data_IF_790482735710
#
_entry.id   IF_790482735710
#
_cell.length_a   1.000
_cell.length_b   1.000
_cell.length_c   1.000
_cell.angle_alpha   90.00
_cell.angle_beta   90.00
_cell.angle_gamma   90.00
#
_symmetry.space_group_name_H-M   'P 1'
#
loop_
_entity.id
_entity.type
_entity.pdbx_description
1 polymer ?
#
# COMPACT_ATOMS: atom_id res chain seq x y z
N UNK A 1 13.79 4.14 5.16
CA UNK A 1 14.61 3.54 6.05
C UNK A 1 15.77 3.70 5.98
N UNK A 2 16.71 3.50 6.62
CA UNK A 2 18.37 3.71 7.22
C UNK A 2 18.48 2.62 6.55
N UNK A 3 19.35 2.87 5.39
CA UNK A 3 20.27 1.65 4.51
C UNK A 3 21.34 1.28 5.27
N UNK A 4 21.32 -0.34 5.23
CA UNK A 4 23.03 -0.99 5.99
C UNK A 4 24.33 -0.34 5.50
N UNK A 5 24.69 -0.43 6.26
CA UNK A 5 26.18 0.32 5.54
C UNK A 5 27.18 -0.84 5.19
N UNK A 6 27.84 -0.61 3.98
CA UNK A 6 28.33 -2.00 3.18
C UNK A 6 29.57 -2.46 4.34
N UNK A 7 29.85 -3.47 3.92
CA UNK A 7 30.69 -3.99 4.93
C UNK A 7 30.66 -4.43 6.19
N UNK A 8 29.75 -3.67 7.00
CA UNK A 8 29.39 -3.61 8.49
C UNK A 8 27.61 -4.05 9.02
N UNK A 9 27.70 -4.05 10.28
CA UNK A 9 26.12 -4.83 10.55
C UNK A 9 25.80 -3.40 10.70
N UNK A 10 24.04 -3.65 10.62
CA UNK A 10 23.47 -2.17 11.12
C UNK A 10 23.72 -2.20 12.35
N UNK A 11 23.53 -1.26 13.00
CA UNK A 11 23.33 -0.45 14.64
C UNK A 11 21.86 -0.95 15.16
N UNK A 12 21.95 -1.74 16.23
CA UNK A 12 20.38 -1.74 16.97
C UNK A 12 19.29 -1.06 16.65
N UNK A 13 20.12 0.42 16.77
CA UNK A 13 18.87 1.56 17.12
C UNK A 13 18.53 1.77 15.62
N UNK A 14 19.18 1.22 14.61
CA UNK A 14 18.79 1.54 13.41
C UNK A 14 17.60 0.32 13.19
N UNK A 15 17.74 -0.48 13.49
CA UNK A 15 16.92 -2.07 13.27
C UNK A 15 15.87 -1.30 14.12
N UNK A 16 15.95 -1.26 15.44
CA UNK A 16 14.79 -1.14 15.65
C UNK A 16 13.21 0.12 15.20
N UNK A 17 14.28 1.69 15.09
CA UNK A 17 13.61 2.24 14.60
C UNK A 17 12.62 2.06 13.29
N UNK A 18 13.95 1.31 12.31
CA UNK A 18 13.11 0.77 11.33
C UNK A 18 12.27 -0.22 10.60
N UNK A 19 12.10 -1.40 12.15
CA UNK A 19 11.24 -1.88 12.33
C UNK A 19 9.90 -1.33 13.02
N UNK A 20 9.81 -0.46 13.65
CA UNK A 20 8.49 0.75 13.93
C UNK A 20 7.80 1.01 12.93
N UNK A 21 9.28 2.13 11.86
CA UNK A 21 8.17 2.69 10.66
C UNK A 21 8.00 1.40 9.57
N UNK A 22 8.32 0.37 9.83
CA UNK A 22 7.74 -0.58 8.78
C UNK A 22 6.49 -0.85 9.33
N UNK A 23 6.23 -1.08 10.57
CA UNK A 23 4.91 -1.30 11.03
C UNK A 23 3.59 -0.55 10.42
N UNK A 24 4.12 1.02 10.43
CA UNK A 24 3.22 1.86 9.96
C UNK A 24 3.14 1.59 8.38
N UNK A 25 4.24 1.52 7.89
CA UNK A 25 4.29 1.50 6.06
C UNK A 25 3.46 0.46 5.94
N UNK A 26 3.99 -0.48 6.09
CA UNK A 26 3.20 -1.79 5.31
C UNK A 26 1.58 -1.38 4.97
N UNK A 27 0.72 -0.95 5.55
CA UNK A 27 -0.14 -0.89 4.96
C UNK A 27 -0.38 -0.14 3.84
N UNK A 28 0.34 1.41 4.00
CA UNK A 28 0.40 1.74 3.00
C UNK A 28 0.75 1.40 1.40
N UNK A 29 1.85 0.62 1.84
CA UNK A 29 2.77 -0.04 0.46
C UNK A 29 1.95 -1.52 0.46
N UNK A 30 1.17 -2.06 1.18
CA UNK A 30 0.26 -2.88 0.53
C UNK A 30 -1.14 -2.20 -0.04
N UNK A 31 -1.49 -1.46 0.33
CA UNK A 31 -2.65 -1.12 -0.72
C UNK A 31 -2.19 -0.69 -2.21
N UNK A 32 -0.84 0.36 -2.06
CA UNK A 32 -0.65 0.88 -3.70
C UNK A 32 -0.03 -0.23 -4.43
N UNK A 33 0.49 -1.07 -3.55
CA UNK A 33 0.89 -2.86 -4.33
C UNK A 33 -0.02 -3.44 -4.82
N UNK A 34 -1.56 -2.93 -4.29
CA UNK A 34 -2.89 -3.66 -4.75
C UNK A 34 -3.09 -3.26 -5.90
N UNK A 35 -3.56 -1.70 -5.90
CA UNK A 35 -3.84 -0.77 -6.31
C UNK A 35 -2.92 -0.87 -7.99
N UNK A 36 -1.69 -0.95 -8.10
CA UNK A 36 -1.03 -1.43 -9.13
C UNK A 36 -1.09 -2.13 -9.73
N UNK A 37 -0.92 -3.58 -8.93
CA UNK A 37 -1.22 -5.38 -9.76
C UNK A 37 -2.54 -5.47 -9.97
N UNK A 38 -4.03 -5.79 -8.95
CA UNK A 38 -5.09 -6.07 -8.93
C UNK A 38 -5.66 -5.11 -10.01
N UNK A 39 -5.55 -3.93 -9.92
CA UNK A 39 -6.33 -2.19 -10.03
C UNK A 39 -5.90 -1.60 -11.20
N UNK A 40 -4.86 -2.20 -11.52
CA UNK A 40 -4.05 -1.91 -13.17
C UNK A 40 -3.64 -0.37 -13.05
N UNK A 41 -3.69 0.18 -11.89
CA UNK A 41 -3.13 1.78 -11.72
C UNK A 41 -1.53 1.81 -11.70
N UNK A 42 -0.42 1.04 -12.37
CA UNK A 42 0.78 0.82 -12.36
C UNK A 42 1.28 2.02 -13.76
N UNK A 43 0.59 2.15 -14.66
CA UNK A 43 0.32 3.31 -15.71
C UNK A 43 -0.47 3.99 -15.82
N UNK A 44 -0.89 5.32 -15.79
CA UNK A 44 -1.51 6.22 -16.36
C UNK A 44 -2.23 5.23 -17.84
N UNK A 45 -3.13 5.23 -18.22
CA UNK A 45 -4.23 5.12 -19.58
C UNK A 45 -4.87 5.84 -20.08
N UNK A 46 -5.42 7.24 -19.56
CA UNK A 46 -5.75 8.28 -19.86
C UNK A 46 -4.61 9.43 -19.91
N UNK A 47 -4.88 10.51 -21.30
CA UNK A 47 -3.79 11.47 -21.43
C UNK A 47 -4.54 12.80 -20.49
N UNK A 48 -5.97 13.03 -20.13
CA UNK A 48 -5.49 13.81 -19.22
C UNK A 48 -5.64 13.69 -17.87
N UNK A 49 -5.10 14.67 -17.01
CA UNK A 49 -5.60 14.58 -15.06
C UNK A 49 -6.55 14.49 -14.69
N UNK A 50 -7.59 15.29 -15.17
CA UNK A 50 -9.16 14.39 -15.18
C UNK A 50 -9.18 13.46 -15.12
N UNK A 51 -9.40 12.78 -16.19
CA UNK A 51 -9.78 11.19 -16.49
C UNK A 51 -8.53 10.33 -15.84
N UNK A 52 -7.42 10.54 -15.56
CA UNK A 52 -6.96 9.39 -14.45
C UNK A 52 -7.10 10.02 -13.22
N UNK A 53 -7.42 11.12 -12.44
CA UNK A 53 -7.84 10.97 -11.53
C UNK A 53 -8.80 10.27 -11.28
N UNK A 54 -10.16 10.68 -12.58
CA UNK A 54 -11.41 9.91 -11.73
C UNK A 54 -11.07 8.75 -11.86
N UNK A 55 -10.63 8.20 -12.70
CA UNK A 55 -9.63 6.15 -13.00
C UNK A 55 -9.35 6.00 -11.34
N UNK A 56 -8.46 6.64 -10.90
CA UNK A 56 -7.69 6.55 -9.60
C UNK A 56 -8.76 6.49 -8.42
N UNK A 57 -9.48 7.61 -8.11
CA UNK A 57 -11.02 7.76 -7.20
C UNK A 57 -11.85 6.55 -7.56
N UNK A 58 -11.93 6.27 -8.63
CA UNK A 58 -13.08 4.74 -8.77
C UNK A 58 -12.76 3.37 -8.18
N UNK A 59 -11.27 3.33 -8.86
CA UNK A 59 -10.67 2.06 -8.33
C UNK A 59 -10.24 2.11 -6.67
N UNK A 60 -9.98 3.54 -6.21
CA UNK A 60 -9.63 3.19 -4.70
C UNK A 60 -10.89 3.42 -3.87
N UNK A 61 -12.03 3.77 -4.10
CA UNK A 61 -13.72 3.32 -3.78
C UNK A 61 -13.93 2.05 -3.96
N UNK A 62 -13.83 0.86 -5.38
CA UNK A 62 -14.05 -0.05 -5.38
C UNK A 62 -12.97 -1.26 -4.53
N UNK A 63 -11.84 -0.78 -4.40
CA UNK A 63 -10.87 -1.40 -2.99
C UNK A 63 -11.32 -1.30 -2.02
N UNK A 64 -11.66 0.42 -1.37
CA UNK A 64 -12.47 0.19 -0.50
C UNK A 64 -13.56 -0.71 0.12
N UNK A 65 -14.59 -1.17 -0.86
CA UNK A 65 -15.77 -1.22 -0.88
C UNK A 65 -15.29 -3.18 -0.61
N UNK A 66 -14.53 -3.67 -1.76
CA UNK A 66 -14.03 -4.96 -1.57
C UNK A 66 -13.45 -5.29 -0.01
N UNK A 67 -12.38 -4.22 0.56
CA UNK A 67 -11.99 -4.43 1.87
C UNK A 67 -13.10 -4.49 2.93
N UNK A 68 -14.01 -3.35 2.75
CA UNK A 68 -15.36 -4.09 3.64
C UNK A 68 -15.95 -4.62 4.05
N UNK A 69 -16.27 -5.21 2.78
CA UNK A 69 -17.13 -6.60 2.99
C UNK A 69 -16.10 -7.84 2.88
N UNK A 70 -14.86 -7.55 3.19
CA UNK A 70 -13.93 -9.12 3.80
C UNK A 70 -13.89 -8.71 5.25
N UNK A 71 -13.66 -7.10 5.50
CA UNK A 71 -13.84 -7.30 7.01
C UNK A 71 -15.56 -7.70 7.63
N UNK A 72 -16.56 -7.40 6.82
CA UNK A 72 -17.75 -7.92 7.14
C UNK A 72 -17.67 -9.05 7.28
N UNK A 73 -17.43 -9.84 6.54
CA UNK A 73 -17.04 -11.43 6.52
C UNK A 73 -16.49 -12.06 7.57
N UNK A 74 -15.75 -11.08 7.95
CA UNK A 74 -14.41 -11.73 9.11
C UNK A 74 -15.39 -11.67 10.29
N UNK A 75 -16.10 -10.57 10.63
CA UNK A 75 -16.68 -10.25 11.59
C UNK A 75 -18.25 -11.31 12.18
N UNK A 76 -18.95 -11.46 10.83
CA UNK A 76 -19.60 -12.25 11.07
C UNK A 76 -20.22 -13.85 10.79
N UNK A 77 -18.55 -14.50 10.57
CA UNK A 77 -18.06 -15.62 10.13
C UNK A 77 -17.02 -15.84 10.90
N UNK A 78 -16.62 -16.28 12.36
CA UNK A 78 -15.83 -16.69 13.28
C UNK A 78 -15.04 -18.00 12.88
#
# INVERSE_FOLDING_TARGET
MRKKPKGKPMSRWNKVRNKAISKRRFVVERTFGTLKRTYGLAIARYISLEKVANEVNLKAIAYNLTRAANIYKDLITP
#
